data_IF_200972832997
#
_entry.id   IF_200972832997
#
_cell.length_a   1.000
_cell.length_b   1.000
_cell.length_c   1.000
_cell.angle_alpha   90.00
_cell.angle_beta   90.00
_cell.angle_gamma   90.00
#
_symmetry.space_group_name_H-M   'P 1'
#
loop_
_entity.id
_entity.type
_entity.pdbx_description
1 polymer ?
#
# COMPACT_ATOMS: atom_id res chain seq x y z
N UNK A 1 24.01 -60.46 -27.83
CA UNK A 1 23.64 -59.22 -26.22
C UNK A 1 23.74 -58.01 -26.80
N UNK A 2 22.67 -57.68 -27.15
CA UNK A 2 22.27 -55.82 -27.59
C UNK A 2 21.93 -55.01 -26.56
N UNK A 3 23.19 -54.09 -25.44
CA UNK A 3 22.47 -53.06 -25.15
C UNK A 3 21.59 -52.50 -24.97
N UNK A 4 20.34 -51.84 -24.76
CA UNK A 4 19.46 -50.63 -24.91
C UNK A 4 20.04 -49.82 -23.74
N UNK A 5 20.50 -48.95 -24.62
CA UNK A 5 20.69 -47.47 -23.42
C UNK A 5 19.40 -46.72 -23.47
N UNK A 6 18.70 -46.93 -22.24
CA UNK A 6 17.64 -45.90 -22.11
C UNK A 6 18.44 -44.30 -22.08
N UNK A 7 18.29 -43.70 -22.70
CA UNK A 7 18.40 -42.22 -23.05
C UNK A 7 16.63 -41.06 -22.07
N UNK A 8 17.33 -40.69 -20.47
CA UNK A 8 16.45 -39.99 -19.91
C UNK A 8 16.30 -38.61 -19.95
N UNK A 9 15.29 -38.63 -21.12
CA UNK A 9 14.75 -36.86 -21.14
C UNK A 9 14.24 -36.08 -19.85
N UNK A 10 15.21 -35.70 -19.24
CA UNK A 10 15.18 -34.51 -18.47
C UNK A 10 14.33 -33.42 -19.15
N UNK A 11 13.31 -33.14 -18.71
CA UNK A 11 12.33 -32.22 -19.32
C UNK A 11 11.98 -31.55 -17.99
N UNK A 12 13.07 -30.23 -18.17
CA UNK A 12 13.01 -29.12 -17.26
C UNK A 12 11.81 -28.09 -17.75
N UNK A 13 11.02 -28.42 -16.56
CA UNK A 13 9.76 -27.65 -16.27
C UNK A 13 10.06 -25.97 -16.01
N UNK A 14 10.50 -25.18 -16.82
CA UNK A 14 10.70 -23.66 -16.81
C UNK A 14 9.64 -23.33 -15.85
N UNK A 15 9.81 -23.20 -14.38
CA UNK A 15 8.94 -22.19 -13.72
C UNK A 15 8.84 -21.12 -14.47
N UNK A 16 7.76 -20.20 -14.99
CA UNK A 16 7.62 -19.03 -15.71
C UNK A 16 7.45 -18.48 -14.31
N UNK A 17 8.59 -18.04 -13.65
CA UNK A 17 8.24 -16.90 -12.58
C UNK A 17 7.53 -15.61 -12.88
N UNK A 18 6.26 -15.74 -12.75
CA UNK A 18 5.05 -14.20 -12.82
C UNK A 18 6.03 -13.12 -11.72
N UNK A 19 6.28 -12.60 -12.88
CA UNK A 19 6.71 -11.06 -12.78
C UNK A 19 6.99 -10.95 -11.39
N UNK A 20 7.31 -9.77 -10.52
CA UNK A 20 6.59 -9.52 -8.98
C UNK A 20 5.96 -8.62 -9.15
N UNK A 21 4.98 -8.53 -8.83
CA UNK A 21 3.48 -7.28 -8.92
C UNK A 21 3.79 -6.54 -8.50
N UNK A 22 3.94 -4.62 -8.93
CA UNK A 22 3.56 -3.64 -8.50
C UNK A 22 2.56 -3.14 -7.54
N UNK A 23 2.43 -2.45 -6.53
CA UNK A 23 1.48 -2.16 -5.83
C UNK A 23 1.09 -0.56 -5.27
N UNK A 24 0.24 0.22 -5.83
CA UNK A 24 -0.23 1.65 -4.88
C UNK A 24 -1.71 1.42 -4.00
N UNK A 25 -1.03 1.88 -3.46
CA UNK A 25 -2.72 1.56 -2.10
C UNK A 25 -2.63 3.20 -1.54
N UNK A 26 -3.79 4.02 -2.04
CA UNK A 26 -3.97 4.94 -2.00
C UNK A 26 -5.19 5.37 -1.07
N UNK A 27 -4.97 5.63 0.06
CA UNK A 27 -5.52 6.04 1.31
C UNK A 27 -6.60 7.36 1.37
N UNK A 28 -7.27 7.57 0.91
CA UNK A 28 -8.28 8.81 1.49
C UNK A 28 -8.33 8.96 3.30
N UNK A 29 -8.29 10.06 3.76
CA UNK A 29 -8.17 9.99 5.55
C UNK A 29 -9.20 11.10 5.68
N UNK A 30 -10.52 10.24 6.51
CA UNK A 30 -11.90 10.60 6.83
C UNK A 30 -12.97 10.60 6.23
N UNK A 31 -12.38 10.07 5.11
CA UNK A 31 -13.79 9.76 3.77
C UNK A 31 -14.48 8.62 4.25
N UNK A 32 -15.67 9.38 4.41
CA UNK A 32 -16.81 7.58 3.91
C UNK A 32 -17.04 7.29 2.91
N UNK A 33 -17.20 5.72 3.55
CA UNK A 33 -17.66 5.00 2.59
C UNK A 33 -19.14 5.75 1.36
N UNK A 34 -20.23 6.09 1.86
CA UNK A 34 -21.17 6.89 1.16
C UNK A 34 -20.86 7.82 0.65
N UNK A 35 -19.94 8.62 0.63
CA UNK A 35 -19.26 9.88 -0.24
C UNK A 35 -18.99 9.11 -1.95
N UNK A 36 -18.69 7.90 -1.75
CA UNK A 36 -18.15 7.39 -3.56
C UNK A 36 -19.30 6.96 -3.96
N UNK A 37 -19.12 7.50 -5.37
CA UNK A 37 -20.55 7.12 -6.41
C UNK A 37 -20.27 5.86 -6.48
N UNK A 38 -19.39 4.79 -6.38
CA UNK A 38 -19.37 3.49 -6.45
C UNK A 38 -20.22 2.72 -5.19
N UNK A 39 -20.50 3.37 -4.45
CA UNK A 39 -21.45 2.75 -2.89
C UNK A 39 -22.77 3.16 -3.14
N UNK A 40 -22.76 4.25 -3.74
CA UNK A 40 -24.32 5.16 -3.96
C UNK A 40 -24.43 6.25 -3.52
N UNK A 41 -23.21 6.99 -3.19
CA UNK A 41 -23.20 8.21 -2.77
C UNK A 41 -23.28 9.35 -3.80
N UNK A 42 -24.01 10.71 -3.80
CA UNK A 42 -24.12 11.13 -4.75
C UNK A 42 -23.74 12.74 -4.51
N UNK A 43 -22.86 13.03 -3.23
CA UNK A 43 -22.75 14.51 -2.86
C UNK A 43 -21.44 14.79 -3.42
N UNK A 44 -20.41 13.48 -3.89
CA UNK A 44 -19.38 14.05 -4.42
C UNK A 44 -19.46 13.42 -6.03
N UNK A 45 -19.12 13.56 -6.90
CA UNK A 45 -18.18 13.04 -8.32
C UNK A 45 -17.04 12.44 -8.32
N UNK A 46 -17.14 11.40 -8.24
CA UNK A 46 -16.23 10.27 -7.82
C UNK A 46 -16.07 9.34 -9.61
N UNK A 47 -15.77 10.26 -10.85
CA UNK A 47 -15.58 9.01 -11.70
C UNK A 47 -14.57 7.98 -11.67
N UNK A 48 -13.86 8.54 -11.91
CA UNK A 48 -11.94 7.60 -11.52
C UNK A 48 -12.25 6.38 -10.60
N UNK A 49 -12.57 6.67 -9.41
CA UNK A 49 -12.45 5.99 -8.80
C UNK A 49 -14.28 4.58 -9.19
N UNK A 50 -15.21 5.50 -9.37
CA UNK A 50 -16.46 4.11 -9.88
C UNK A 50 -15.45 3.81 -11.47
N UNK A 51 -15.08 4.33 -12.17
CA UNK A 51 -14.43 3.37 -12.98
C UNK A 51 -13.31 1.76 -12.50
N UNK A 52 -12.52 2.48 -11.87
CA UNK A 52 -11.96 1.75 -10.80
C UNK A 52 -12.70 0.38 -9.97
N UNK A 53 -13.66 0.81 -9.00
CA UNK A 53 -14.95 -0.25 -9.03
C UNK A 53 -15.09 -0.91 -9.83
N UNK A 54 -15.86 -0.66 -11.02
CA UNK A 54 -16.31 -1.47 -12.18
C UNK A 54 -15.12 -2.20 -12.96
N UNK A 55 -13.68 -1.76 -13.18
CA UNK A 55 -12.85 -2.71 -13.75
C UNK A 55 -12.56 -3.86 -13.06
N UNK A 56 -12.41 -3.63 -11.49
CA UNK A 56 -11.61 -4.29 -10.34
C UNK A 56 -12.69 -4.96 -9.53
N UNK A 57 -12.12 -5.48 -8.21
CA UNK A 57 -13.24 -5.92 -7.46
C UNK A 57 -13.65 -4.63 -6.20
N UNK A 58 -14.19 -4.86 -6.31
CA UNK A 58 -15.19 -3.73 -5.38
C UNK A 58 -15.85 -4.54 -3.48
N UNK A 59 -15.10 -4.27 -2.44
CA UNK A 59 -15.31 -5.13 -1.58
C UNK A 59 -16.40 -3.83 -0.75
N UNK A 60 -17.91 -4.49 -0.53
CA UNK A 60 -19.09 -4.65 0.24
C UNK A 60 -18.71 -4.14 1.58
N UNK A 61 -18.22 -5.07 2.47
CA UNK A 61 -17.44 -5.17 3.64
C UNK A 61 -16.23 -5.25 4.12
N UNK A 62 -16.10 -4.38 4.39
CA UNK A 62 -14.83 -3.43 4.63
C UNK A 62 -14.57 -3.02 6.42
N UNK A 63 -13.74 -3.55 7.15
CA UNK A 63 -13.89 -3.31 8.55
C UNK A 63 -12.34 -3.13 8.77
N UNK A 64 -12.61 -2.30 10.35
CA UNK A 64 -10.81 -2.12 10.74
C UNK A 64 -11.25 -1.94 12.54
N UNK A 65 -10.18 -2.21 13.04
CA UNK A 65 -10.63 -2.46 14.65
C UNK A 65 -10.64 -1.09 14.97
N UNK A 66 -10.22 -0.43 14.83
CA UNK A 66 -10.45 0.93 15.44
C UNK A 66 -10.52 2.06 13.94
N UNK A 67 -11.30 2.74 14.12
CA UNK A 67 -11.57 3.57 13.18
C UNK A 67 -11.15 5.21 13.44
N UNK A 68 -9.37 5.02 13.62
CA UNK A 68 -8.60 6.41 14.15
C UNK A 68 -7.62 6.54 13.41
N UNK A 69 -7.15 7.58 12.79
CA UNK A 69 -6.08 7.78 11.59
C UNK A 69 -4.64 6.88 12.17
N UNK A 70 -4.38 6.98 13.28
CA UNK A 70 -2.94 6.86 13.79
C UNK A 70 -3.35 4.91 14.22
N UNK A 71 -4.29 4.69 14.78
CA UNK A 71 -4.74 2.99 14.81
C UNK A 71 -4.58 2.82 13.61
N UNK A 72 -5.56 2.90 12.53
CA UNK A 72 -6.26 2.59 11.50
C UNK A 72 -4.73 2.40 11.19
N UNK A 73 -3.67 3.49 10.88
CA UNK A 73 -2.70 3.18 9.61
C UNK A 73 -1.50 2.20 10.19
N UNK A 74 -1.26 2.33 11.76
CA UNK A 74 -0.59 1.25 12.02
C UNK A 74 -0.92 0.01 12.08
N UNK A 75 -2.16 -0.48 11.93
CA UNK A 75 -2.74 -1.37 12.30
C UNK A 75 -2.27 -1.99 10.35
N UNK A 76 -2.89 -1.09 9.53
CA UNK A 76 -2.41 -1.55 7.79
C UNK A 76 -1.52 -1.98 7.55
N UNK A 77 -0.35 -0.91 8.01
CA UNK A 77 0.97 -1.28 7.24
C UNK A 77 1.46 -2.30 8.73
N UNK A 78 1.31 -2.91 9.57
CA UNK A 78 1.89 -4.21 10.59
C UNK A 78 1.22 -5.09 10.31
N UNK A 79 -0.38 -5.24 9.44
CA UNK A 79 -1.11 -6.54 9.47
C UNK A 79 -1.38 -7.02 10.66
N UNK A 80 -1.11 -6.31 12.28
CA UNK A 80 -1.40 -6.85 13.44
C UNK A 80 -2.61 -5.86 14.61
N UNK A 81 -3.44 -6.04 14.86
CA UNK A 81 -4.68 -5.58 15.75
C UNK A 81 -3.83 -4.55 16.22
N UNK A 82 -4.08 -3.21 16.64
CA UNK A 82 -4.22 -2.16 18.03
C UNK A 82 -3.78 -2.69 19.45
N UNK A 83 -4.85 -3.67 19.93
CA UNK A 83 -4.33 -4.54 21.03
C UNK A 83 -3.06 -5.23 20.82
N UNK A 84 -2.82 -5.60 20.26
CA UNK A 84 -1.17 -6.60 19.83
C UNK A 84 0.22 -5.32 19.85
N UNK A 85 -0.48 -4.19 19.10
CA UNK A 85 0.63 -3.28 18.97
C UNK A 85 0.67 -1.91 20.19
N UNK A 86 0.24 -1.87 20.68
CA UNK A 86 -0.46 -1.44 21.82
C UNK A 86 -0.76 0.29 21.63
N UNK A 87 -1.81 0.16 20.23
CA UNK A 87 -2.42 1.37 19.51
C UNK A 87 -3.45 1.21 19.63
N UNK A 88 -4.39 1.49 20.39
CA UNK A 88 -5.70 2.00 20.35
C UNK A 88 -5.86 3.21 20.62
N UNK A 89 -5.28 4.29 21.24
CA UNK A 89 -5.25 5.44 21.51
C UNK A 89 -5.24 6.23 19.97
N UNK A 90 -5.87 6.98 19.97
CA UNK A 90 -4.90 7.95 18.97
C UNK A 90 -3.63 8.84 18.96
N UNK A 91 -2.77 9.28 18.55
CA UNK A 91 -1.56 9.90 18.06
C UNK A 91 -0.91 8.60 19.07
N UNK A 92 -0.73 7.64 19.69
CA UNK A 92 -0.48 5.95 20.13
C UNK A 92 0.23 5.84 19.00
N UNK A 93 2.01 5.22 19.42
CA UNK A 93 2.87 4.69 19.21
C UNK A 93 2.86 3.19 19.00
N UNK A 94 3.23 2.07 18.13
CA UNK A 94 3.69 1.38 18.40
C UNK A 94 4.71 0.60 19.30
N UNK A 95 4.53 -0.76 20.00
CA UNK A 95 5.54 -0.97 20.72
C UNK A 95 6.50 -1.50 19.94
N UNK A 96 7.69 -1.15 20.57
CA UNK A 96 9.47 -0.65 20.06
C UNK A 96 9.21 -2.98 19.38
N UNK A 97 9.56 -2.97 18.14
CA UNK A 97 9.99 -4.54 17.70
C UNK A 97 8.78 -4.66 16.36
N UNK A 98 7.82 -4.11 16.43
CA UNK A 98 6.24 -4.42 15.42
C UNK A 98 7.20 -4.55 14.38
N UNK A 99 6.52 -5.06 13.17
CA UNK A 99 7.31 -5.17 11.88
C UNK A 99 5.77 -5.04 10.87
N UNK A 100 6.62 -3.90 10.05
CA UNK A 100 5.73 -3.23 9.12
C UNK A 100 5.79 -4.27 8.14
N UNK A 101 5.41 -4.45 6.88
CA UNK A 101 4.92 -4.49 5.75
C UNK A 101 6.46 -4.21 4.89
N UNK A 102 6.86 -3.32 4.98
CA UNK A 102 8.69 -2.43 4.86
C UNK A 102 9.78 -3.54 5.33
N UNK A 103 9.70 -4.48 6.21
CA UNK A 103 10.10 -5.32 6.59
C UNK A 103 10.16 -6.79 6.12
N UNK A 104 9.08 -7.09 5.53
CA UNK A 104 9.03 -8.10 4.51
C UNK A 104 9.03 -8.21 2.91
N UNK A 105 9.00 -6.91 2.79
CA UNK A 105 8.95 -6.24 0.85
C UNK A 105 10.32 -5.83 0.65
N UNK A 106 11.02 -5.18 1.68
CA UNK A 106 12.30 -4.96 1.26
C UNK A 106 13.45 -5.77 1.09
N UNK A 107 13.66 -7.65 1.94
CA UNK A 107 14.32 -8.05 1.86
C UNK A 107 14.11 -9.06 0.45
N UNK A 108 12.19 -8.72 -0.04
CA UNK A 108 12.12 -9.11 -1.50
C UNK A 108 12.81 -8.40 -2.78
N UNK A 109 13.34 -7.71 -2.32
CA UNK A 109 13.90 -6.29 -3.88
C UNK A 109 12.68 -5.31 -4.02
N UNK A 110 11.40 -4.94 -2.75
CA UNK A 110 10.86 -3.89 -3.72
C UNK A 110 11.16 -2.94 -2.57
N UNK A 111 10.66 -1.69 -3.36
CA UNK A 111 11.38 -0.21 -3.06
C UNK A 111 9.64 0.04 -2.51
N UNK A 112 9.69 0.12 -1.10
CA UNK A 112 8.43 0.80 -0.35
C UNK A 112 8.56 1.71 0.20
N UNK A 113 7.74 2.71 -0.49
CA UNK A 113 7.60 4.14 -0.42
C UNK A 113 6.48 5.15 0.14
N UNK A 114 6.02 5.44 1.03
CA UNK A 114 5.31 6.80 1.61
C UNK A 114 5.22 8.27 1.12
N UNK A 115 4.62 8.51 0.47
CA UNK A 115 3.75 9.78 0.27
C UNK A 115 2.49 10.68 1.21
N UNK A 116 3.23 11.57 1.67
CA UNK A 116 2.10 12.12 2.36
C UNK A 116 1.58 11.85 3.95
N UNK A 117 0.02 12.07 4.11
CA UNK A 117 0.24 11.19 5.67
C UNK A 117 1.02 10.03 6.50
N UNK A 118 1.64 10.39 6.98
CA UNK A 118 1.90 8.74 7.64
C UNK A 118 1.10 8.26 8.80
N UNK A 119 1.71 9.00 9.77
CA UNK A 119 0.92 9.07 11.26
C UNK A 119 0.83 7.93 11.68
N UNK A 120 2.30 7.23 11.70
CA UNK A 120 2.60 5.90 12.43
C UNK A 120 3.94 6.44 13.41
N UNK A 121 4.19 5.39 13.97
CA UNK A 121 5.45 5.38 14.89
C UNK A 121 5.64 3.96 16.09
N UNK A 122 7.08 3.97 16.14
CA UNK A 122 8.41 4.37 15.95
C UNK A 122 8.80 4.53 14.61
N UNK A 123 10.02 5.09 14.30
CA UNK A 123 10.06 5.15 12.81
C UNK A 123 11.10 3.49 12.62
N UNK A 124 11.88 3.50 13.54
CA UNK A 124 11.85 2.01 13.02
C UNK A 124 11.49 0.45 13.04
N UNK A 125 9.83 0.59 12.75
CA UNK A 125 9.10 0.03 12.90
C UNK A 125 8.52 0.11 11.66
N UNK A 126 8.31 1.34 11.14
CA UNK A 126 7.47 1.64 9.36
C UNK A 126 8.82 2.27 8.82
N UNK A 127 9.90 2.01 8.16
CA UNK A 127 10.91 2.19 7.52
C UNK A 127 10.59 2.28 6.20
N UNK A 128 9.84 3.07 5.79
CA UNK A 128 8.90 3.13 5.04
C UNK A 128 10.09 4.28 3.84
N UNK A 129 10.70 4.23 2.96
CA UNK A 129 11.58 5.32 2.35
C UNK A 129 10.01 6.28 1.84
N UNK A 130 10.45 7.77 2.73
CA UNK A 130 9.32 8.91 2.81
C UNK A 130 9.92 9.76 1.18
N UNK A 131 8.72 9.85 0.55
CA UNK A 131 8.90 10.93 -0.36
C UNK A 131 8.23 12.18 0.06
N UNK A 132 7.50 12.16 1.03
CA UNK A 132 7.54 13.46 1.49
C UNK A 132 6.01 13.85 2.12
N UNK A 133 6.35 14.60 2.91
CA UNK A 133 4.75 14.57 3.89
C UNK A 133 4.13 16.34 3.20
N UNK A 134 2.96 16.18 2.13
CA UNK A 134 2.25 16.92 1.83
C UNK A 134 1.17 17.28 2.19
N UNK A 135 0.81 16.87 3.32
CA UNK A 135 -0.28 16.76 3.95
C UNK A 135 -0.73 18.47 4.82
N UNK A 136 0.12 19.41 4.57
CA UNK A 136 0.40 20.74 5.04
C UNK A 136 0.14 21.31 4.18
N UNK A 137 -0.31 21.40 2.85
CA UNK A 137 -0.20 22.22 1.90
C UNK A 137 -2.26 21.89 1.37
N UNK A 138 -2.44 23.25 1.12
CA UNK A 138 -3.75 23.78 0.68
C UNK A 138 -3.30 23.08 -1.08
N UNK A 139 -4.09 22.34 -1.39
CA UNK A 139 -4.16 22.06 -3.27
C UNK A 139 -2.52 21.19 -2.98
N UNK A 140 -2.58 19.91 -1.83
CA UNK A 140 -1.50 18.99 -2.36
C UNK A 140 -1.35 18.18 -3.48
N UNK A 141 -2.54 17.95 -4.11
CA UNK A 141 -2.61 17.24 -5.46
C UNK A 141 -1.64 17.18 -6.54
N UNK A 142 -1.21 18.78 -7.13
CA UNK A 142 -0.41 18.45 -8.17
C UNK A 142 1.24 18.22 -7.60
N UNK A 143 1.30 18.33 -6.05
CA UNK A 143 2.96 17.46 -5.45
C UNK A 143 2.67 16.59 -5.66
N UNK A 144 1.90 15.82 -4.80
CA UNK A 144 1.32 14.11 -4.81
C UNK A 144 2.03 13.50 -6.49
N UNK A 145 0.91 14.41 -7.56
CA UNK A 145 0.82 13.47 -8.83
C UNK A 145 2.55 13.94 -9.45
N UNK A 146 3.25 15.20 -8.81
CA UNK A 146 4.26 15.07 -9.27
C UNK A 146 5.30 14.24 -8.64
N UNK A 147 5.75 14.36 -7.53
CA UNK A 147 6.18 12.91 -6.41
C UNK A 147 5.97 11.48 -6.93
N UNK A 148 4.54 10.93 -6.69
CA UNK A 148 4.55 10.14 -7.80
C UNK A 148 4.77 10.32 -9.29
N UNK A 149 4.62 10.35 -10.00
CA UNK A 149 5.22 10.56 -10.87
C UNK A 149 6.73 10.11 -11.17
N UNK A 150 7.44 10.87 -10.37
CA UNK A 150 8.93 11.30 -10.11
C UNK A 150 9.39 9.69 -9.90
N UNK A 151 8.77 9.02 -8.52
CA UNK A 151 8.79 7.46 -7.72
C UNK A 151 9.03 6.53 -8.72
N UNK A 152 7.70 6.58 -9.87
CA UNK A 152 6.99 5.85 -10.82
C UNK A 152 8.04 5.51 -11.99
N UNK A 153 8.56 6.65 -12.59
CA UNK A 153 10.01 6.83 -13.58
C UNK A 153 11.10 6.19 -13.13
N UNK A 154 11.23 6.62 -11.85
CA UNK A 154 12.49 6.02 -11.33
C UNK A 154 12.40 4.25 -10.99
N UNK A 155 11.56 3.94 -10.44
CA UNK A 155 11.19 2.46 -10.14
C UNK A 155 11.41 1.71 -11.58
N UNK A 156 11.04 2.42 -12.68
CA UNK A 156 10.59 1.59 -13.79
C UNK A 156 12.14 2.08 -14.61
N UNK A 157 12.99 3.06 -14.51
CA UNK A 157 14.40 2.84 -15.26
C UNK A 157 15.05 1.97 -14.51
N UNK A 158 15.23 1.69 -12.99
CA UNK A 158 15.98 0.57 -12.65
C UNK A 158 14.78 -0.87 -12.16
N UNK A 159 14.28 -0.76 -12.75
CA UNK A 159 13.56 -2.25 -13.11
C UNK A 159 12.65 -3.28 -11.72
N UNK A 160 12.74 -2.16 -10.39
CA UNK A 160 12.68 -2.27 -9.05
C UNK A 160 11.12 -2.80 -8.91
N UNK A 161 10.58 -3.61 -8.33
CA UNK A 161 9.43 -3.90 -8.20
C UNK A 161 8.95 -2.89 -6.84
N UNK A 162 7.68 -2.20 -6.47
CA UNK A 162 7.64 -1.26 -5.94
C UNK A 162 5.94 -1.49 -4.89
N UNK A 163 6.02 -1.15 -3.73
CA UNK A 163 5.05 -0.86 -3.34
C UNK A 163 5.18 0.35 -2.08
N UNK A 164 3.71 1.35 -3.05
CA UNK A 164 3.70 2.72 -2.47
C UNK A 164 2.48 3.04 -1.95
N UNK A 165 2.45 3.85 -0.88
CA UNK A 165 1.86 4.14 0.13
C UNK A 165 1.25 5.71 -0.31
N UNK A 166 -0.12 5.73 -0.86
CA UNK A 166 -0.62 7.48 -0.83
C UNK A 166 -1.25 7.40 0.06
N UNK A 167 -0.82 8.60 1.17
CA UNK A 167 -2.18 8.87 2.40
C UNK A 167 -2.47 10.57 1.76
N UNK A 168 -3.85 10.43 1.28
CA UNK A 168 -4.21 11.96 1.32
C UNK A 168 -4.91 12.67 2.43
N UNK A 169 -4.59 13.85 2.16
CA UNK A 169 -5.08 14.39 3.77
C UNK A 169 -6.83 15.28 3.20
N UNK A 170 -7.08 15.80 1.74
CA UNK A 170 -7.71 16.32 1.47
C UNK A 170 -9.76 16.45 1.44
N UNK A 171 -9.75 15.20 2.37
CA UNK A 171 -10.98 14.96 3.32
C UNK A 171 -11.10 15.42 4.56
N UNK A 172 -10.08 15.52 5.05
CA UNK A 172 -9.80 15.79 6.57
C UNK A 172 -9.66 17.15 6.67
N UNK A 173 -10.47 17.86 7.90
CA UNK A 173 -10.90 19.06 8.57
C UNK A 173 -9.81 19.72 9.06
#
# INVERSE_FOLDING_TARGET
>A
MTSKTALLSFTFFTLIASGKKNVIFVLADDMSRDTWGAFGGKDCLTPNIDQLARDGTRFDRAYCTVAMCAPFRQELYSGRSPWRTGTLPNHSKSVRGTKSIVHYLKPLGYRVALLGKSHVGPAECYPFEKLGDVSKQVDANPEIMKKTKTFLDDCKKTENPFCLFIGSHDSHA
#
